data_IF_311637266483
#
_entry.id   IF_311637266483
#
_cell.length_a   1.000
_cell.length_b   1.000
_cell.length_c   1.000
_cell.angle_alpha   90.00
_cell.angle_beta   90.00
_cell.angle_gamma   90.00
#
_symmetry.space_group_name_H-M   'P 1'
#
loop_
_entity.id
_entity.type
_entity.pdbx_description
1 polymer ?
#
# COMPACT_ATOMS: atom_id res chain seq x y z
N UNK A 1 32.45 14.01 2.69
CA UNK A 1 31.78 14.21 3.86
C UNK A 1 30.90 15.75 3.98
N UNK A 2 29.85 15.62 3.52
CA UNK A 2 29.28 17.23 3.46
C UNK A 2 30.29 18.02 4.85
N UNK A 3 30.77 19.32 4.96
CA UNK A 3 31.22 19.56 6.11
C UNK A 3 30.33 20.19 6.76
N UNK A 4 29.00 20.78 6.68
CA UNK A 4 27.54 20.90 7.39
C UNK A 4 26.25 20.24 6.97
N UNK A 5 26.38 18.96 7.13
CA UNK A 5 24.52 18.34 6.09
C UNK A 5 23.55 18.57 6.72
N UNK A 6 23.14 18.97 7.95
CA UNK A 6 22.61 19.35 8.63
C UNK A 6 21.73 21.20 7.61
N UNK A 7 22.68 21.49 6.97
CA UNK A 7 22.61 23.09 6.43
C UNK A 7 21.79 21.94 4.60
N UNK A 8 21.70 21.15 4.37
CA UNK A 8 20.97 20.79 2.96
C UNK A 8 19.45 20.42 3.22
N UNK A 9 19.05 20.30 4.44
CA UNK A 9 17.79 20.12 4.83
C UNK A 9 16.89 21.38 5.40
N UNK A 10 15.54 20.94 4.85
CA UNK A 10 14.48 22.18 5.72
C UNK A 10 13.46 21.47 6.62
N UNK A 11 13.04 21.60 8.01
CA UNK A 11 12.52 21.02 8.53
C UNK A 11 11.22 20.93 7.93
N UNK A 12 10.44 19.85 8.20
CA UNK A 12 9.46 19.49 7.68
C UNK A 12 8.39 20.90 8.25
N UNK A 13 7.80 21.53 7.58
CA UNK A 13 6.24 22.13 8.20
C UNK A 13 5.14 21.46 9.13
N UNK A 14 5.16 21.83 10.00
CA UNK A 14 4.03 21.52 10.92
C UNK A 14 2.55 21.51 10.44
N UNK A 15 1.68 20.18 10.46
CA UNK A 15 0.36 20.46 9.81
C UNK A 15 -0.57 21.21 10.84
N UNK A 16 -1.41 22.27 10.06
CA UNK A 16 -2.27 22.67 11.10
C UNK A 16 -3.17 22.29 11.46
N UNK A 17 -3.19 21.38 12.62
CA UNK A 17 -4.37 20.94 13.01
C UNK A 17 -4.54 20.95 14.69
N UNK A 18 -5.15 22.59 14.91
CA UNK A 18 -5.26 22.52 16.25
C UNK A 18 -6.09 21.79 17.08
N UNK A 19 -7.10 21.22 16.54
CA UNK A 19 -8.10 20.50 17.28
C UNK A 19 -7.74 18.85 16.98
N UNK A 20 -7.11 18.98 16.84
CA UNK A 20 -6.30 17.14 16.10
C UNK A 20 -6.84 16.19 17.27
N UNK A 21 -7.22 15.09 17.18
CA UNK A 21 -7.81 13.92 18.05
C UNK A 21 -6.94 12.95 17.98
N UNK A 22 -6.32 12.20 17.49
CA UNK A 22 -5.30 10.88 17.13
C UNK A 22 -4.50 10.64 18.32
N UNK A 23 -3.54 11.42 19.30
CA UNK A 23 -3.24 11.46 20.19
C UNK A 23 -3.72 10.84 21.40
N UNK A 24 -5.14 11.04 21.58
CA UNK A 24 -6.22 10.84 22.71
C UNK A 24 -6.87 9.37 22.16
N UNK A 25 -6.79 9.39 21.10
CA UNK A 25 -7.09 7.46 20.26
C UNK A 25 -6.32 6.24 21.10
N UNK A 26 -7.59 4.98 20.97
CA UNK A 26 -6.28 3.99 21.14
C UNK A 26 -6.86 3.03 20.21
N UNK A 27 -6.25 2.25 19.53
CA UNK A 27 -6.47 0.84 18.77
C UNK A 27 -7.17 -0.07 19.44
N UNK A 28 -8.37 -0.50 18.56
CA UNK A 28 -9.33 -0.95 19.79
C UNK A 28 -9.56 -2.56 18.60
N UNK A 29 -9.28 -2.43 17.09
CA UNK A 29 -9.31 -3.40 16.20
C UNK A 29 -8.71 -3.34 15.45
N UNK A 30 -8.39 -4.61 14.89
CA UNK A 30 -6.97 -4.76 14.16
C UNK A 30 -7.61 -3.74 12.57
N UNK A 31 -6.73 -3.18 11.71
CA UNK A 31 -7.04 -3.18 10.68
C UNK A 31 -7.36 -4.02 9.56
N UNK A 32 -7.49 -3.67 8.12
CA UNK A 32 -7.63 -4.19 7.09
C UNK A 32 -6.29 -4.37 6.90
N UNK A 33 -5.73 -5.94 6.50
CA UNK A 33 -4.16 -6.04 6.18
C UNK A 33 -4.21 -6.21 4.56
N UNK A 34 -3.36 -5.52 4.43
CA UNK A 34 -2.65 -5.42 2.41
C UNK A 34 -1.13 -6.14 2.94
N UNK A 35 -0.74 -7.75 2.43
CA UNK A 35 0.79 -7.95 1.84
C UNK A 35 1.14 -7.25 0.75
N UNK A 36 2.21 -6.82 0.72
CA UNK A 36 3.00 -5.93 -0.47
C UNK A 36 4.07 -6.81 -0.52
N UNK A 37 4.56 -8.02 -0.26
CA UNK A 37 5.59 -8.62 -0.23
C UNK A 37 5.58 -9.51 -2.06
N UNK A 38 4.62 -9.63 -2.49
CA UNK A 38 4.81 -10.21 -4.00
C UNK A 38 4.91 -9.22 -5.01
N UNK A 39 5.06 -8.33 -4.42
CA UNK A 39 5.04 -7.09 -5.28
C UNK A 39 6.31 -6.01 -4.69
N UNK A 40 6.03 -5.22 -4.23
CA UNK A 40 6.75 -4.40 -3.74
C UNK A 40 8.24 -5.01 -2.60
N UNK A 41 7.94 -5.52 -1.93
CA UNK A 41 9.01 -6.67 -1.30
C UNK A 41 9.77 -7.50 -2.39
N UNK A 42 8.98 -8.36 -2.98
CA UNK A 42 9.74 -8.49 -4.51
C UNK A 42 10.39 -8.00 -5.12
N UNK A 43 10.32 -6.56 -5.63
CA UNK A 43 10.40 -5.58 -6.84
C UNK A 43 12.54 -5.10 -6.30
N UNK A 44 12.73 -5.49 -4.81
CA UNK A 44 13.76 -4.52 -4.05
C UNK A 44 14.45 -5.66 -3.98
N UNK A 45 14.42 -6.85 -3.88
CA UNK A 45 15.21 -8.66 -4.38
C UNK A 45 16.19 -8.60 -5.55
N UNK A 46 17.39 -8.44 -4.99
CA UNK A 46 18.63 -8.86 -5.03
C UNK A 46 18.23 -9.67 -6.71
N UNK A 47 17.48 -11.19 -6.59
CA UNK A 47 16.84 -11.86 -6.95
C UNK A 47 15.83 -12.03 -6.98
N UNK A 48 14.85 -11.51 -7.78
CA UNK A 48 13.01 -11.47 -7.76
C UNK A 48 12.95 -13.08 -7.94
N UNK A 49 11.69 -12.97 -7.18
CA UNK A 49 11.01 -14.07 -7.03
C UNK A 49 10.50 -15.16 -8.45
N UNK A 50 10.85 -16.67 -8.51
CA UNK A 50 10.26 -17.00 -9.40
C UNK A 50 8.68 -17.25 -9.16
N UNK A 51 7.58 -17.81 -10.50
CA UNK A 51 6.44 -18.10 -10.10
C UNK A 51 6.01 -19.20 -9.06
N UNK A 52 7.13 -20.16 -9.14
CA UNK A 52 7.31 -21.04 -7.78
C UNK A 52 7.33 -20.46 -6.54
N UNK A 53 7.97 -19.99 -6.46
CA UNK A 53 8.73 -19.19 -5.26
C UNK A 53 7.38 -18.39 -4.58
N UNK A 54 7.04 -17.49 -5.68
CA UNK A 54 5.58 -16.30 -5.89
C UNK A 54 4.54 -17.57 -5.11
N UNK A 55 4.38 -18.58 -5.46
CA UNK A 55 3.17 -19.60 -5.24
C UNK A 55 3.20 -20.07 -3.65
N UNK A 56 4.39 -20.52 -3.21
CA UNK A 56 4.65 -20.96 -2.11
C UNK A 56 4.66 -20.25 -1.33
N UNK A 57 4.56 -18.99 -1.67
CA UNK A 57 4.77 -17.32 -0.67
C UNK A 57 3.43 -16.97 -0.48
N UNK A 58 2.92 -17.21 -1.36
CA UNK A 58 1.13 -16.83 -1.53
C UNK A 58 0.27 -17.95 -0.68
N UNK A 59 0.56 -19.17 -0.66
CA UNK A 59 0.02 -20.25 0.08
C UNK A 59 0.48 -19.83 1.44
N UNK A 60 1.68 -19.35 2.08
CA UNK A 60 1.74 -18.96 3.19
C UNK A 60 1.03 -17.55 3.55
N UNK A 61 1.02 -16.70 2.71
CA UNK A 61 0.11 -15.34 3.33
C UNK A 61 -1.11 -15.51 3.68
N UNK A 62 -1.52 -16.44 2.60
CA UNK A 62 -3.23 -17.02 2.67
C UNK A 62 -3.58 -17.65 4.43
N UNK A 63 -2.32 -18.78 4.22
CA UNK A 63 -2.40 -19.86 5.72
C UNK A 63 -2.22 -18.64 7.10
N UNK A 64 -1.50 -17.39 7.18
CA UNK A 64 -1.51 -16.70 7.59
C UNK A 64 -2.39 -15.82 7.99
N UNK A 65 -3.34 -15.56 6.94
CA UNK A 65 -4.88 -14.95 7.40
C UNK A 65 -5.21 -14.04 6.65
N UNK A 66 -3.92 -13.40 5.75
CA UNK A 66 -4.07 -12.21 4.64
C UNK A 66 -5.31 -12.12 3.88
N UNK A 67 -6.29 -11.19 3.45
CA UNK A 67 -7.56 -11.21 3.06
C UNK A 67 -7.21 -10.34 1.27
N UNK A 68 -5.99 -9.59 1.45
CA UNK A 68 -5.93 -9.07 0.49
C UNK A 68 -4.36 -8.96 0.25
N UNK A 69 -3.43 -9.12 -0.82
CA UNK A 69 -2.42 -9.85 -1.13
C UNK A 69 -2.11 -8.97 -2.63
N UNK A 70 -1.09 -8.27 -2.25
CA UNK A 70 -0.73 -7.62 -3.72
C UNK A 70 0.50 -8.45 -4.52
N UNK A 71 -0.14 -9.06 -6.00
CA UNK A 71 0.57 -10.02 -6.29
C UNK A 71 1.42 -9.85 -7.35
N UNK A 72 1.63 -8.51 -7.69
CA UNK A 72 2.68 -8.48 -8.91
C UNK A 72 2.40 -6.80 -9.67
N UNK A 73 2.92 -7.04 -10.47
CA UNK A 73 3.22 -5.34 -11.71
C UNK A 73 2.97 -5.86 -13.06
N UNK A 74 1.66 -6.71 -13.32
CA UNK A 74 1.54 -7.66 -14.13
C UNK A 74 1.47 -7.16 -15.46
N UNK A 75 1.38 -5.71 -16.20
CA UNK A 75 1.44 -4.83 -16.87
C UNK A 75 3.09 -4.62 -17.43
N UNK A 76 4.28 -4.51 -16.74
CA UNK A 76 5.15 -4.21 -16.32
C UNK A 76 6.41 -5.63 -16.18
N UNK A 77 5.78 -7.08 -15.62
CA UNK A 77 6.29 -8.36 -15.82
C UNK A 77 5.85 -9.03 -16.16
N UNK A 78 6.11 -10.07 -17.07
CA UNK A 78 5.74 -11.35 -17.65
C UNK A 78 5.56 -12.25 -16.32
N UNK A 79 6.50 -12.35 -15.45
CA UNK A 79 6.67 -13.18 -14.31
C UNK A 79 5.17 -12.81 -13.88
N UNK A 80 4.82 -11.95 -13.39
CA UNK A 80 3.85 -11.57 -12.67
C UNK A 80 2.57 -11.93 -13.35
N UNK A 81 2.66 -11.48 -14.43
CA UNK A 81 2.10 -11.52 -14.99
C UNK A 81 1.13 -13.31 -14.96
N UNK A 82 2.01 -13.63 -15.65
CA UNK A 82 1.94 -14.92 -15.45
C UNK A 82 1.30 -15.76 -14.32
N UNK A 83 2.02 -15.26 -13.61
CA UNK A 83 1.57 -15.25 -11.65
C UNK A 83 0.03 -15.64 -11.80
N UNK A 84 -0.21 -14.15 -11.99
CA UNK A 84 -1.76 -13.77 -11.54
C UNK A 84 -2.47 -14.91 -12.62
N UNK A 85 -2.13 -15.16 -13.77
CA UNK A 85 -2.83 -16.03 -14.43
C UNK A 85 -2.80 -17.46 -13.68
N UNK A 86 -1.34 -18.17 -13.49
CA UNK A 86 -1.56 -19.45 -12.95
C UNK A 86 -2.64 -19.08 -11.48
N UNK A 87 -2.32 -18.15 -10.75
CA UNK A 87 -3.21 -17.93 -9.54
C UNK A 87 -4.82 -18.49 -9.59
N UNK A 88 -5.39 -17.77 -10.88
CA UNK A 88 -6.75 -17.41 -11.15
C UNK A 88 -7.15 -18.87 -11.99
N UNK A 89 -5.93 -19.31 -13.00
CA UNK A 89 -6.62 -20.42 -14.02
C UNK A 89 -6.35 -21.47 -13.14
N UNK A 90 -5.32 -21.94 -12.29
CA UNK A 90 -5.69 -23.44 -11.06
C UNK A 90 -6.31 -23.39 -9.60
N UNK A 91 -7.27 -22.19 -9.68
CA UNK A 91 -8.03 -21.69 -8.58
C UNK A 91 -7.38 -21.97 -7.20
N UNK A 92 -5.43 -21.10 -7.01
CA UNK A 92 -5.34 -21.46 -5.82
C UNK A 92 -5.81 -19.96 -5.03
N UNK A 93 -6.56 -19.14 -5.51
CA UNK A 93 -7.77 -17.87 -4.94
C UNK A 93 -8.62 -18.48 -4.05
N UNK A 94 -8.50 -18.22 -2.66
CA UNK A 94 -9.61 -18.38 -1.89
C UNK A 94 -11.14 -17.37 -1.89
N UNK A 95 -11.83 -17.81 -1.67
CA UNK A 95 -13.18 -16.79 -2.07
C UNK A 95 -13.18 -16.14 -0.87
N UNK A 96 -12.54 -16.34 -0.13
CA UNK A 96 -12.42 -14.62 0.57
C UNK A 96 -10.93 -14.29 0.86
N UNK A 97 -9.93 -13.97 -0.21
CA UNK A 97 -8.80 -13.56 -0.44
C UNK A 97 -9.00 -12.66 -1.71
N UNK A 98 -8.92 -11.70 -1.66
CA UNK A 98 -8.54 -11.04 -2.87
C UNK A 98 -7.26 -10.22 -3.78
N UNK A 99 -6.62 -10.63 -4.73
CA UNK A 99 -5.44 -10.36 -5.83
C UNK A 99 -5.53 -8.95 -5.66
N UNK A 100 -4.66 -8.19 -5.68
CA UNK A 100 -4.41 -6.62 -5.98
C UNK A 100 -3.06 -6.91 -6.97
N UNK A 101 -3.20 -5.97 -7.91
CA UNK A 101 -2.01 -5.71 -9.37
C UNK A 101 -1.81 -4.08 -9.17
N UNK A 102 -0.58 -3.81 -9.70
CA UNK A 102 -0.71 -2.39 -9.63
C UNK A 102 -0.55 -2.00 -11.07
N UNK A 103 -0.40 -0.66 -11.36
CA UNK A 103 -0.59 -0.29 -13.05
C UNK A 103 -0.09 1.12 -12.69
N UNK A 104 0.58 1.76 -13.46
CA UNK A 104 0.70 3.13 -13.67
C UNK A 104 -0.38 3.84 -14.38
N UNK A 105 -0.86 5.39 -14.36
CA UNK A 105 -2.07 5.81 -15.17
C UNK A 105 -1.55 5.72 -16.50
N UNK A 106 -1.58 4.85 -17.66
CA UNK A 106 -1.37 4.72 -19.35
C UNK A 106 -2.25 3.76 -19.31
N UNK A 107 -2.74 4.10 -20.68
CA UNK A 107 -4.28 3.12 -21.46
C UNK A 107 -3.58 2.23 -21.42
N UNK A 108 -2.32 1.96 -22.01
CA UNK A 108 -1.97 0.42 -22.44
C UNK A 108 -1.47 -0.42 -21.22
N UNK A 109 -0.94 0.31 -20.09
CA UNK A 109 -0.72 -0.47 -19.07
C UNK A 109 -1.79 -0.67 -18.35
N UNK A 110 -2.74 -0.17 -17.79
CA UNK A 110 -4.43 -0.37 -17.77
C UNK A 110 -4.93 -1.70 -18.40
N UNK A 111 -4.72 -1.44 -19.75
CA UNK A 111 -5.44 -2.76 -20.31
C UNK A 111 -4.73 -4.27 -20.31
N UNK A 112 -3.41 -3.91 -20.08
CA UNK A 112 -2.73 -5.23 -19.56
C UNK A 112 -2.92 -5.53 -18.11
N UNK A 113 -2.82 -5.13 -17.40
CA UNK A 113 -3.34 -5.11 -15.78
C UNK A 113 -4.44 -5.54 -15.85
N UNK A 114 -5.58 -5.36 -16.89
CA UNK A 114 -7.11 -5.97 -16.27
C UNK A 114 -6.95 -7.02 -17.09
N UNK A 115 -6.37 -7.03 -18.25
CA UNK A 115 -6.00 -8.49 -19.05
C UNK A 115 -5.91 -9.83 -17.95
N UNK A 116 -4.94 -9.44 -17.20
CA UNK A 116 -4.22 -10.27 -16.15
C UNK A 116 -5.13 -10.91 -15.14
N UNK A 117 -6.20 -10.26 -14.90
CA UNK A 117 -6.91 -10.51 -13.50
C UNK A 117 -8.39 -10.81 -14.36
N UNK A 118 -8.81 -11.29 -15.48
CA UNK A 118 -9.85 -11.54 -16.08
C UNK A 118 -10.09 -13.26 -15.58
N UNK A 119 -11.27 -13.39 -15.37
CA UNK A 119 -11.83 -14.47 -14.62
C UNK A 119 -11.08 -14.45 -13.23
N UNK A 120 -10.95 -13.65 -12.58
CA UNK A 120 -11.22 -13.60 -10.99
C UNK A 120 -12.34 -13.28 -10.30
N UNK A 121 -12.76 -13.44 -9.33
CA UNK A 121 -13.67 -13.27 -8.43
C UNK A 121 -13.94 -11.76 -8.24
N UNK A 122 -12.96 -11.46 -7.67
CA UNK A 122 -12.34 -10.16 -7.16
C UNK A 122 -10.96 -9.41 -7.56
N UNK A 123 -10.83 -8.12 -7.76
CA UNK A 123 -9.16 -7.60 -7.70
C UNK A 123 -9.38 -6.73 -7.08
N UNK A 124 -8.36 -5.66 -6.98
CA UNK A 124 -8.27 -4.66 -6.66
C UNK A 124 -7.28 -4.45 -7.82
N UNK A 125 -7.52 -2.95 -8.08
CA UNK A 125 -6.42 -2.34 -9.45
C UNK A 125 -5.92 -0.84 -8.73
N UNK A 126 -4.40 -1.43 -8.29
CA UNK A 126 -4.13 0.08 -7.84
C UNK A 126 -3.78 0.48 -8.87
N UNK A 127 -4.33 2.00 -8.88
CA UNK A 127 -3.55 3.30 -10.12
C UNK A 127 -3.07 3.75 -9.17
N UNK A 128 -1.71 4.47 -9.55
CA UNK A 128 -0.87 5.23 -9.38
C UNK A 128 -0.07 6.61 -10.08
N UNK A 129 -0.11 7.87 -9.75
CA UNK A 129 0.95 8.47 -10.11
C UNK A 129 1.25 9.67 -9.47
N UNK A 130 3.16 9.86 -9.75
CA UNK A 130 3.55 10.69 -8.83
C UNK A 130 2.54 12.48 -8.72
N UNK A 131 2.16 13.28 -7.41
CA UNK A 131 2.15 14.13 -7.28
C UNK A 131 2.89 15.43 -6.73
N UNK A 132 4.50 14.99 -6.22
CA UNK A 132 4.94 15.68 -5.27
C UNK A 132 4.91 16.98 -6.43
N UNK A 133 5.90 18.25 -6.01
CA UNK A 133 6.14 19.48 -6.65
C UNK A 133 7.67 18.58 -7.66
N UNK A 134 8.36 18.07 -7.24
CA UNK A 134 9.43 17.58 -7.89
C UNK A 134 9.50 16.44 -8.89
N UNK A 135 8.17 15.67 -9.11
CA UNK A 135 7.39 15.03 -10.18
C UNK A 135 7.25 15.75 -11.00
N UNK A 136 6.01 16.73 -10.69
CA UNK A 136 5.24 17.55 -11.67
C UNK A 136 5.85 18.73 -12.60
N UNK A 137 6.84 19.12 -11.63
CA UNK A 137 7.37 19.60 -12.24
C UNK A 137 8.87 19.63 -13.33
N UNK A 138 9.15 18.79 -12.93
CA UNK A 138 10.95 18.14 -13.47
C UNK A 138 10.48 17.30 -14.44
N UNK A 139 9.80 16.52 -13.81
CA UNK A 139 9.48 14.84 -14.54
C UNK A 139 8.89 15.14 -15.44
N UNK A 140 7.22 15.34 -15.04
CA UNK A 140 6.08 15.12 -15.86
C UNK A 140 5.86 16.66 -16.92
N UNK A 141 6.47 18.11 -16.57
CA UNK A 141 6.33 18.80 -16.97
C UNK A 141 5.18 20.01 -16.96
N UNK A 142 3.82 19.62 -15.50
CA UNK A 142 2.86 19.54 -15.83
C UNK A 142 2.12 20.55 -14.51
N UNK A 143 1.35 21.26 -14.65
CA UNK A 143 0.81 22.19 -13.34
C UNK A 143 -0.55 20.88 -12.84
N UNK A 144 -0.59 21.37 -11.66
CA UNK A 144 -1.43 21.16 -10.69
C UNK A 144 -2.71 20.40 -11.73
N UNK A 145 -3.10 21.61 -12.38
CA UNK A 145 -4.71 21.23 -12.76
C UNK A 145 -4.58 20.22 -14.79
N UNK A 146 -3.12 19.84 -14.98
CA UNK A 146 -3.34 19.16 -16.05
C UNK A 146 -2.87 17.72 -15.28
N UNK A 147 -2.30 17.68 -14.01
CA UNK A 147 -2.23 16.26 -13.30
C UNK A 147 -3.47 15.86 -12.81
N UNK A 148 -4.42 16.67 -12.43
CA UNK A 148 -5.41 16.27 -12.20
C UNK A 148 -6.60 16.15 -13.43
N UNK A 149 -6.54 16.29 -14.41
CA UNK A 149 -7.10 15.91 -15.99
C UNK A 149 -6.23 14.45 -16.51
N UNK A 150 -5.07 14.14 -16.02
CA UNK A 150 -4.32 13.06 -16.36
C UNK A 150 -5.23 11.60 -15.28
N UNK A 151 -5.20 12.25 -13.99
CA UNK A 151 -5.81 11.57 -13.31
C UNK A 151 -7.15 10.91 -13.30
N UNK A 152 -8.08 11.75 -13.91
CA UNK A 152 -9.89 12.23 -14.33
C UNK A 152 -9.42 11.02 -15.52
N UNK A 153 -8.99 11.15 -16.42
CA UNK A 153 -8.74 10.68 -17.29
C UNK A 153 -8.20 8.61 -17.68
N UNK A 154 -7.46 8.78 -16.46
CA UNK A 154 -6.90 7.17 -16.72
C UNK A 154 -7.85 6.19 -15.63
N UNK A 155 -8.43 7.23 -14.46
CA UNK A 155 -9.82 6.80 -13.48
C UNK A 155 -11.02 6.33 -14.04
N UNK A 156 -11.61 7.22 -15.27
CA UNK A 156 -12.71 6.95 -16.27
C UNK A 156 -12.04 5.88 -17.48
N UNK A 157 -10.75 6.07 -17.66
CA UNK A 157 -10.09 4.67 -18.74
C UNK A 157 -10.93 3.45 -17.80
N UNK A 158 -10.30 3.41 -16.59
CA UNK A 158 -9.93 2.16 -16.29
C UNK A 158 -11.61 1.63 -15.32
N UNK A 159 -12.07 2.88 -15.31
CA UNK A 159 -13.78 2.37 -14.95
C UNK A 159 -14.08 1.78 -16.15
N UNK A 160 -14.28 2.45 -17.61
CA UNK A 160 -14.66 1.96 -18.78
C UNK A 160 -14.47 0.88 -19.16
N UNK A 161 -12.99 -0.02 -18.57
CA UNK A 161 -12.96 -1.10 -19.36
C UNK A 161 -13.15 -2.35 -17.84
N UNK A 162 -12.60 -1.98 -16.32
CA UNK A 162 -13.63 -2.52 -15.46
C UNK A 162 -15.25 -2.94 -15.83
N UNK A 163 -16.00 -2.26 -16.58
CA UNK A 163 -17.85 -2.21 -16.50
C UNK A 163 -17.99 -3.44 -17.70
N UNK A 164 -16.85 -3.32 -18.27
CA UNK A 164 -16.56 -4.54 -19.42
C UNK A 164 -16.66 -6.30 -19.08
N UNK A 165 -15.93 -5.83 -17.69
CA UNK A 165 -16.22 -7.67 -16.94
C UNK A 165 -16.91 -7.35 -15.57
N UNK A 166 -18.29 -7.88 -15.76
CA UNK A 166 -18.94 -7.42 -14.43
C UNK A 166 -19.37 -8.51 -13.95
N UNK A 167 -18.10 -9.67 -14.87
CA UNK A 167 -18.20 -11.03 -13.70
C UNK A 167 -16.89 -10.62 -12.27
N UNK A 168 -16.46 -9.97 -12.50
CA UNK A 168 -15.42 -9.63 -11.50
C UNK A 168 -16.26 -8.45 -10.93
N UNK A 169 -15.45 -8.53 -9.52
CA UNK A 169 -15.77 -7.54 -8.48
C UNK A 169 -14.77 -6.80 -8.32
N UNK A 170 -14.49 -5.64 -9.15
CA UNK A 170 -13.35 -4.58 -9.63
C UNK A 170 -13.62 -3.53 -8.24
N UNK A 171 -12.53 -3.50 -7.68
CA UNK A 171 -12.05 -2.70 -6.47
C UNK A 171 -10.83 -1.45 -7.04
N UNK A 172 -10.94 -0.07 -6.90
CA UNK A 172 -9.44 1.02 -7.55
C UNK A 172 -9.23 0.69 -6.25
N UNK A 173 -8.07 0.68 -6.09
CA UNK A 173 -6.99 1.70 -5.18
C UNK A 173 -6.54 2.97 -6.15
N UNK A 174 -6.36 4.05 -5.45
CA UNK A 174 -5.47 5.10 -5.82
C UNK A 174 -4.58 5.56 -5.00
N UNK A 175 -3.53 5.59 -5.47
CA UNK A 175 -2.47 6.44 -4.71
C UNK A 175 -2.04 7.60 -5.14
N UNK A 176 -2.16 8.63 -4.81
CA UNK A 176 -0.92 9.92 -4.77
C UNK A 176 0.57 9.68 -4.59
N UNK A 177 0.99 9.28 -5.23
CA UNK A 177 2.60 8.44 -4.65
C UNK A 177 3.15 9.70 -5.03
N UNK A 178 4.02 9.56 -3.75
CA UNK A 178 4.96 10.85 -3.15
C UNK A 178 4.50 11.35 -1.98
N UNK A 179 3.03 11.24 -1.39
CA UNK A 179 2.31 11.84 -0.50
C UNK A 179 2.96 12.82 0.44
N UNK A 180 3.97 11.86 0.81
CA UNK A 180 4.92 12.50 2.42
C UNK A 180 5.23 13.51 1.74
N UNK A 181 5.93 13.98 0.49
CA UNK A 181 6.25 14.81 -0.19
C UNK A 181 5.54 16.05 -0.91
N UNK A 182 4.14 16.06 -1.12
CA UNK A 182 3.03 16.34 -1.92
C UNK A 182 2.67 17.53 -0.45
N UNK A 183 1.90 18.76 -1.29
CA UNK A 183 1.12 19.76 -0.45
C UNK A 183 -0.11 18.79 -0.05
N UNK A 184 -0.82 18.99 1.01
CA UNK A 184 -2.52 18.32 1.02
C UNK A 184 -3.16 18.73 0.36
N UNK A 185 -3.44 20.10 -0.10
CA UNK A 185 -4.43 20.29 -0.82
C UNK A 185 -4.17 20.00 -2.09
N UNK A 186 -3.00 19.87 -2.40
CA UNK A 186 -3.27 19.03 -3.95
C UNK A 186 -3.06 17.59 -3.47
N UNK A 187 -2.70 16.94 -2.93
CA UNK A 187 -2.70 15.33 -2.66
C UNK A 187 -4.37 15.04 -2.46
N UNK A 188 -5.25 16.16 -1.53
CA UNK A 188 -6.48 15.96 -1.41
C UNK A 188 -7.31 16.30 -3.11
N UNK A 189 -6.93 17.36 -3.72
CA UNK A 189 -7.80 17.30 -4.88
C UNK A 189 -7.47 16.16 -5.47
N UNK A 190 -6.19 15.53 -5.86
CA UNK A 190 -5.71 14.04 -6.19
C UNK A 190 -6.81 13.08 -6.26
N UNK A 191 -7.10 12.61 -4.78
CA UNK A 191 -8.07 11.90 -4.35
C UNK A 191 -9.60 12.17 -4.77
N UNK A 192 -9.84 13.10 -3.98
CA UNK A 192 -10.98 13.56 -4.79
C UNK A 192 -11.14 13.58 -5.85
N UNK A 193 -10.27 13.86 -7.02
CA UNK A 193 -10.58 13.53 -8.27
C UNK A 193 -11.06 12.25 -8.65
N UNK A 194 -9.91 11.38 -8.65
CA UNK A 194 -10.06 9.70 -8.36
C UNK A 194 -11.37 9.09 -7.87
N UNK A 195 -11.83 9.60 -6.37
CA UNK A 195 -13.01 9.53 -6.16
C UNK A 195 -14.20 9.63 -6.79
N UNK A 196 -14.76 10.91 -7.04
CA UNK A 196 -15.44 11.18 -8.49
C UNK A 196 -15.79 10.61 -9.47
N UNK A 197 -14.08 10.13 -10.28
CA UNK A 197 -14.17 9.37 -11.41
C UNK A 197 -14.45 8.09 -11.45
N UNK A 198 -13.89 7.67 -10.47
CA UNK A 198 -14.64 6.04 -10.15
C UNK A 198 -16.14 6.41 -9.58
N UNK A 199 -16.59 7.22 -9.50
CA UNK A 199 -18.09 7.14 -9.09
C UNK A 199 -18.45 6.20 -7.67
N UNK A 200 -17.87 6.78 -6.85
CA UNK A 200 -17.70 6.12 -5.61
C UNK A 200 -19.21 6.38 -4.82
N UNK A 201 -19.88 4.79 -4.36
CA UNK A 201 -20.79 5.42 -3.73
C UNK A 201 -21.24 3.87 -3.07
N UNK A 202 -22.06 3.64 -2.17
CA UNK A 202 -23.23 2.36 -2.43
C UNK A 202 -22.42 1.29 -3.14
N UNK A 203 -22.13 0.23 -2.95
CA UNK A 203 -21.85 -0.80 -4.02
C UNK A 203 -20.70 -0.46 -4.80
N UNK A 204 -20.03 0.63 -4.89
CA UNK A 204 -18.56 0.93 -5.30
C UNK A 204 -17.57 1.36 -4.54
N UNK A 205 -16.85 0.65 -3.80
CA UNK A 205 -16.07 1.74 -2.94
C UNK A 205 -14.72 2.02 -3.35
N UNK A 206 -13.52 2.96 -2.94
CA UNK A 206 -12.56 3.02 -3.46
C UNK A 206 -11.60 2.77 -1.92
N UNK A 207 -10.28 2.51 -2.09
CA UNK A 207 -9.04 2.56 -1.63
C UNK A 207 -8.90 3.53 -1.85
N UNK A 208 -8.35 4.77 -1.17
CA UNK A 208 -7.33 6.20 -0.78
C UNK A 208 -6.19 5.28 -0.12
N UNK A 209 -4.87 5.31 -0.31
CA UNK A 209 -3.97 4.74 -0.13
C UNK A 209 -2.68 6.22 0.07
N UNK A 210 -2.49 6.27 1.20
CA UNK A 210 -1.50 7.61 1.31
C UNK A 210 -0.05 6.97 1.56
N UNK A 211 0.80 6.40 0.46
CA UNK A 211 2.62 6.49 0.81
C UNK A 211 3.45 7.33 1.60
N UNK A 212 4.29 7.08 2.72
CA UNK A 212 5.21 7.98 2.49
C UNK A 212 6.43 7.12 1.73
N UNK A 213 6.13 7.17 0.86
CA UNK A 213 7.14 6.83 -1.16
C UNK A 213 8.84 6.84 -0.14
N UNK A 214 9.27 7.78 0.40
CA UNK A 214 10.34 8.04 0.74
C UNK A 214 9.91 8.12 2.20
N UNK A 215 10.22 7.58 3.63
CA UNK A 215 9.72 8.08 5.29
C UNK A 215 10.50 9.39 4.92
N UNK A 216 10.24 10.93 5.36
CA UNK A 216 10.88 11.94 5.19
C UNK A 216 10.55 13.25 6.34
N UNK A 217 8.99 12.48 7.40
CA UNK A 217 8.87 12.83 8.29
C UNK A 217 8.80 12.43 9.27
N UNK A 218 8.69 12.87 10.71
CA UNK A 218 8.25 11.79 11.92
C UNK A 218 6.68 11.46 11.93
N UNK A 219 6.39 10.27 12.68
CA UNK A 219 5.23 9.60 12.98
C UNK A 219 4.20 10.61 13.09
N UNK A 220 4.55 11.59 14.01
CA UNK A 220 3.45 12.60 14.61
C UNK A 220 2.75 13.58 13.38
N UNK A 221 4.04 13.51 12.51
CA UNK A 221 2.97 14.82 11.64
C UNK A 221 2.96 13.82 10.33
N UNK A 222 2.68 12.58 9.91
CA UNK A 222 2.33 11.85 9.16
C UNK A 222 0.89 11.62 9.80
N UNK A 223 0.79 11.49 10.60
CA UNK A 223 -0.25 10.67 12.02
C UNK A 223 -1.54 12.38 11.60
N UNK A 224 -0.86 13.67 11.75
CA UNK A 224 -1.53 14.65 11.39
C UNK A 224 -1.82 14.52 9.64
N UNK A 225 -1.35 14.68 8.97
CA UNK A 225 -1.64 14.30 7.25
C UNK A 225 -2.48 13.22 7.46
N UNK A 226 -2.45 12.41 8.11
CA UNK A 226 -4.16 11.01 7.96
C UNK A 226 -5.03 11.86 8.56
N UNK A 227 -5.06 12.08 9.79
CA UNK A 227 -6.19 12.61 10.42
C UNK A 227 -6.97 13.87 9.19
N UNK A 228 -5.83 14.89 8.94
CA UNK A 228 -6.48 15.81 7.88
C UNK A 228 -6.98 14.90 6.63
N UNK A 229 -6.30 14.25 6.07
CA UNK A 229 -7.06 13.59 5.11
C UNK A 229 -8.07 12.94 5.32
N UNK A 230 -8.60 11.99 6.57
CA UNK A 230 -9.62 11.45 7.03
C UNK A 230 -10.62 12.69 7.00
N UNK A 231 -10.73 13.92 7.72
CA UNK A 231 -11.58 15.12 7.88
C UNK A 231 -12.14 15.20 6.57
N UNK A 232 -11.08 15.55 5.42
CA UNK A 232 -11.79 16.24 4.21
C UNK A 232 -11.63 14.97 2.68
N UNK A 233 -11.51 14.44 2.71
CA UNK A 233 -11.92 13.24 1.83
C UNK A 233 -13.26 13.34 1.31
N UNK A 234 -13.80 13.30 0.37
CA UNK A 234 -15.41 13.35 -0.26
C UNK A 234 -15.85 11.97 -0.23
N UNK A 235 -17.06 11.47 0.72
CA UNK A 235 -17.61 10.61 0.85
C UNK A 235 -16.76 9.35 1.57
N UNK A 236 -16.04 9.90 2.69
CA UNK A 236 -15.28 9.58 3.60
C UNK A 236 -15.97 7.48 4.32
N UNK A 237 -17.10 8.17 3.88
CA UNK A 237 -17.54 6.55 4.46
C UNK A 237 -18.26 5.41 3.08
N UNK A 238 -17.57 5.74 2.38
CA UNK A 238 -17.07 4.78 0.95
C UNK A 238 -15.54 4.86 0.71
N UNK A 239 -14.93 5.68 1.56
CA UNK A 239 -13.39 5.05 1.29
C UNK A 239 -12.92 4.23 2.38
N UNK A 240 -12.02 3.14 1.90
CA UNK A 240 -11.15 3.00 2.69
C UNK A 240 -9.81 3.45 2.40
N UNK A 241 -9.32 4.31 3.94
CA UNK A 241 -8.12 4.44 3.75
C UNK A 241 -7.49 4.16 4.49
N UNK A 242 -6.31 3.94 3.37
CA UNK A 242 -4.82 2.78 3.54
C UNK A 242 -3.92 3.87 3.70
N UNK A 243 -2.58 3.11 4.44
CA UNK A 243 -1.56 4.00 4.47
C UNK A 243 -0.16 2.48 4.04
N UNK A 244 0.72 3.56 3.55
CA UNK A 244 1.91 2.47 2.85
C UNK A 244 3.53 2.90 3.39
N UNK A 245 3.84 2.69 4.73
CA UNK A 245 4.84 2.78 5.18
C UNK A 245 5.98 2.32 4.60
N UNK A 246 7.17 2.59 4.57
CA UNK A 246 8.67 2.81 4.44
C UNK A 246 8.93 2.84 5.75
N UNK A 247 10.24 2.57 5.45
CA UNK A 247 11.51 2.35 7.11
C UNK A 247 12.61 3.53 7.02
N UNK A 248 12.52 4.08 6.11
CA UNK A 248 13.72 5.11 5.86
C UNK A 248 14.40 5.79 7.06
N UNK A 249 13.65 6.04 7.86
CA UNK A 249 14.53 6.71 9.24
C UNK A 249 13.99 5.74 10.66
N UNK A 250 13.75 4.32 9.96
CA UNK A 250 13.62 3.64 11.28
C UNK A 250 12.31 3.49 11.94
N UNK A 251 11.12 4.03 11.75
CA UNK A 251 10.04 4.62 12.36
C UNK A 251 9.02 4.33 11.66
N UNK A 252 9.01 3.42 10.92
CA UNK A 252 7.69 2.90 9.78
C UNK A 252 6.84 2.35 10.88
N UNK A 253 7.79 1.16 11.88
CA UNK A 253 6.17 0.88 12.92
C UNK A 253 5.50 2.23 13.22
N UNK A 254 5.86 3.13 14.24
CA UNK A 254 5.22 3.54 14.86
C UNK A 254 4.30 5.13 13.72
N UNK A 255 4.78 4.91 12.43
CA UNK A 255 4.35 5.40 11.53
C UNK A 255 2.49 5.05 11.34
N UNK A 256 2.61 3.72 11.24
CA UNK A 256 1.83 3.02 11.10
C UNK A 256 0.70 2.93 12.06
N UNK A 257 1.59 2.50 13.17
CA UNK A 257 0.41 2.57 14.62
C UNK A 257 -0.10 4.09 14.62
N UNK A 258 0.70 4.84 14.78
CA UNK A 258 -0.41 6.47 14.53
C UNK A 258 -1.13 6.69 13.89
N UNK A 259 -0.97 6.45 12.17
CA UNK A 259 -1.85 6.55 11.33
C UNK A 259 -3.20 5.63 11.82
N UNK A 260 -3.35 4.46 12.48
CA UNK A 260 -4.44 4.22 12.63
C UNK A 260 -5.19 5.20 13.58
N UNK A 261 -4.16 5.54 14.64
CA UNK A 261 -5.38 6.59 15.38
C UNK A 261 -5.79 7.89 15.10
N UNK A 262 -4.81 8.35 13.74
CA UNK A 262 -5.72 9.49 12.67
C UNK A 262 -6.26 8.74 12.19
N UNK A 263 -7.03 7.51 12.02
CA UNK A 263 -8.03 7.16 10.96
C UNK A 263 -7.63 6.51 9.97
N UNK A 264 -6.45 5.81 9.65
CA UNK A 264 -6.09 5.04 8.93
C UNK A 264 -7.11 3.93 8.76
N UNK A 265 -7.74 2.77 8.04
CA UNK A 265 -8.58 1.61 8.37
C UNK A 265 -7.96 0.65 7.80
N UNK A 266 -6.81 0.53 6.73
CA UNK A 266 -5.95 -0.24 6.28
C UNK A 266 -4.48 0.03 6.49
N UNK A 267 -3.58 -1.17 6.59
CA UNK A 267 -1.99 -1.01 6.43
C UNK A 267 -1.68 -1.98 5.40
N UNK A 268 -0.79 -1.35 4.73
CA UNK A 268 -0.19 -2.57 3.40
C UNK A 268 1.51 -2.35 3.81
N UNK A 269 2.29 -3.46 4.08
CA UNK A 269 3.71 -3.81 4.25
C UNK A 269 3.51 -4.93 4.12
N UNK A 270 4.77 -5.62 4.17
CA UNK A 270 5.42 -7.31 4.52
C UNK A 270 5.97 -7.68 5.64
N UNK A 271 5.82 -8.69 5.45
CA UNK A 271 6.38 -9.68 6.49
C UNK A 271 8.36 -9.16 7.01
N UNK A 272 8.28 -9.26 8.28
CA UNK A 272 9.55 -8.80 8.35
C UNK A 272 9.99 -7.50 8.22
N UNK A 273 8.92 -6.99 7.64
CA UNK A 273 9.42 -5.41 7.17
C UNK A 273 10.42 -5.55 5.43
N UNK A 274 10.65 -6.61 4.75
CA UNK A 274 11.22 -6.56 3.44
C UNK A 274 10.43 -5.60 2.79
N UNK A 275 11.50 -4.91 1.72
CA UNK A 275 11.18 -4.22 0.89
C UNK A 275 12.23 -2.88 0.28
N UNK A 276 11.96 -2.35 -0.41
CA UNK A 276 12.90 -1.27 -0.93
C UNK A 276 14.19 -0.18 -0.05
N UNK A 277 14.88 -0.16 0.15
CA UNK A 277 15.87 0.25 0.84
C UNK A 277 16.23 -0.06 2.02
N UNK A 278 15.89 0.34 3.24
CA UNK A 278 15.42 0.24 4.60
C UNK A 278 14.37 -1.18 4.50
N UNK A 279 13.55 -1.02 4.02
CA UNK A 279 12.32 -1.74 4.23
C UNK A 279 10.86 -0.89 4.10
N UNK A 280 9.61 -1.74 4.10
CA UNK A 280 8.46 -1.88 4.42
C UNK A 280 8.09 -1.20 5.71
N UNK A 281 6.80 -1.02 6.00
CA UNK A 281 6.49 -1.45 7.53
C UNK A 281 6.49 -2.74 8.01
N UNK A 282 6.84 -2.96 8.88
CA UNK A 282 6.71 -4.55 9.43
C UNK A 282 5.44 -5.05 10.10
N UNK A 283 4.72 -5.62 9.24
CA UNK A 283 3.41 -6.14 9.99
C UNK A 283 3.57 -7.58 10.79
N UNK A 284 4.35 -8.18 10.92
CA UNK A 284 4.96 -9.03 12.04
C UNK A 284 5.05 -8.12 13.27
N UNK A 285 5.30 -7.20 13.52
CA UNK A 285 6.05 -6.33 14.39
C UNK A 285 4.70 -5.68 14.92
N UNK A 286 3.82 -5.18 13.76
CA UNK A 286 2.65 -4.26 13.85
C UNK A 286 1.45 -5.18 14.86
N UNK A 287 1.76 -6.30 14.17
CA UNK A 287 -0.03 -7.60 14.51
C UNK A 287 0.46 -8.00 15.89
N UNK A 288 1.88 -8.12 16.38
CA UNK A 288 2.02 -8.78 17.51
C UNK A 288 2.00 -7.20 18.73
N UNK A 289 2.13 -6.42 18.13
CA UNK A 289 2.04 -5.31 19.26
C UNK A 289 0.62 -5.04 19.36
N UNK A 290 -0.53 -5.47 18.48
CA UNK A 290 -2.13 -5.12 18.45
C UNK A 290 -2.28 -6.48 20.02
N UNK A 291 -1.57 -7.50 20.14
CA UNK A 291 -1.59 -8.50 21.72
C UNK A 291 -1.48 -8.00 22.45
N UNK A 292 -0.45 -7.03 22.21
CA UNK A 292 0.10 -6.27 23.74
C UNK A 292 -1.05 -5.16 24.50
N UNK A 293 -1.79 -4.82 23.39
CA UNK A 293 -2.79 -4.55 23.82
C UNK A 293 -4.16 -4.46 23.71
N UNK A 294 -4.10 -6.03 24.06
CA UNK A 294 -5.53 -6.74 24.39
C UNK A 294 -6.25 -7.19 22.50
N UNK A 295 -5.83 -6.52 21.76
CA UNK A 295 -6.04 -6.63 20.26
C UNK A 295 -6.31 -7.82 19.06
N UNK A 296 -6.92 -8.38 18.98
CA UNK A 296 -6.60 -9.68 18.04
C UNK A 296 -6.01 -9.79 16.36
N UNK A 297 -5.18 -9.63 15.89
CA UNK A 297 -4.51 -8.86 14.71
C UNK A 297 -5.76 -9.42 13.73
N UNK A 298 -6.45 -10.82 13.91
CA UNK A 298 -6.62 -11.24 12.48
C UNK A 298 -5.44 -12.11 11.94
N UNK A 299 -4.78 -11.94 11.89
CA UNK A 299 -3.44 -12.79 11.69
C UNK A 299 -2.66 -13.73 12.61
N UNK A 300 -2.65 -15.43 12.37
CA UNK A 300 -1.99 -16.03 13.02
C UNK A 300 -0.30 -16.22 12.25
N UNK A 301 0.30 -16.32 13.61
CA UNK A 301 1.69 -15.85 14.00
C UNK A 301 1.94 -17.25 15.03
N UNK A 302 0.86 -17.85 15.59
CA UNK A 302 1.23 -18.87 16.34
C UNK A 302 2.29 -19.68 16.15
N UNK A 303 2.87 -19.98 14.88
CA UNK A 303 3.72 -20.78 14.84
C UNK A 303 5.08 -19.31 13.53
N UNK A 304 5.78 -18.54 14.46
CA UNK A 304 6.28 -17.19 13.79
C UNK A 304 7.88 -18.02 12.92
N UNK A 305 8.49 -18.58 13.96
CA UNK A 305 9.34 -19.75 13.06
C UNK A 305 9.34 -20.32 11.84
N UNK A 306 8.48 -20.86 11.55
CA UNK A 306 8.00 -21.46 10.39
C UNK A 306 7.59 -20.03 8.76
N UNK A 307 6.91 -19.22 9.89
CA UNK A 307 6.60 -18.13 9.01
C UNK A 307 7.82 -17.12 8.22
N UNK A 308 8.85 -17.28 9.29
CA UNK A 308 10.15 -16.62 9.09
C UNK A 308 10.90 -17.20 8.21
N UNK A 309 11.19 -18.76 8.26
CA UNK A 309 11.80 -19.63 7.11
C UNK A 309 11.01 -19.70 5.93
N UNK A 310 9.90 -19.55 5.52
CA UNK A 310 8.95 -19.36 4.33
C UNK A 310 9.60 -17.95 3.52
N UNK A 311 9.61 -16.61 4.39
CA UNK A 311 10.00 -15.68 4.30
C UNK A 311 11.49 -15.34 4.49
N UNK A 312 12.20 -15.90 4.63
CA UNK A 312 13.97 -16.20 4.44
C UNK A 312 14.22 -17.03 3.09
N UNK A 313 13.36 -17.97 2.96
CA UNK A 313 13.64 -18.60 1.99
C UNK A 313 13.17 -17.85 0.43
N UNK A 314 11.98 -17.61 0.85
CA UNK A 314 11.51 -16.39 -1.02
C UNK A 314 12.60 -15.47 -1.03
N UNK A 315 13.07 -14.71 0.02
CA UNK A 315 13.90 -13.41 -0.17
C UNK A 315 15.37 -13.84 -0.26
N UNK A 316 15.68 -14.79 -0.11
CA UNK A 316 16.96 -15.23 0.23
C UNK A 316 18.04 -14.24 0.98
N UNK A 317 16.89 -13.46 2.29
CA UNK A 317 17.88 -12.57 3.33
C UNK A 317 17.24 -12.73 4.41
N UNK A 318 18.36 -12.80 5.15
CA UNK A 318 18.33 -13.35 6.31
C UNK A 318 17.05 -11.90 7.67
N UNK A 319 16.27 -12.61 8.48
CA UNK A 319 15.88 -11.94 9.38
C UNK A 319 17.15 -11.48 10.53
N UNK A 320 17.10 -10.06 11.18
CA UNK A 320 17.88 -9.51 11.80
C UNK A 320 17.77 -10.12 13.35
N UNK A 321 18.96 -10.68 13.92
CA UNK A 321 18.85 -11.47 15.12
C UNK A 321 18.40 -10.96 16.69
N UNK A 322 17.94 -9.68 16.01
CA UNK A 322 17.27 -8.94 17.32
C UNK A 322 16.38 -8.03 16.61
N UNK A 323 15.39 -8.91 15.27
CA UNK A 323 13.92 -8.53 15.19
C UNK A 323 13.50 -8.78 16.14
N UNK A 324 12.14 -7.39 16.31
CA UNK A 324 11.35 -7.74 17.54
C UNK A 324 10.64 -9.10 17.58
N UNK A 325 9.86 -9.88 18.36
CA UNK A 325 9.01 -10.87 18.44
C UNK A 325 9.83 -12.07 17.45
N UNK A 326 10.54 -12.61 16.46
CA UNK A 326 11.44 -12.92 16.44
C UNK A 326 12.75 -13.25 15.98
N UNK A 327 13.80 -12.67 16.44
CA UNK A 327 14.64 -12.48 16.86
C UNK A 327 15.24 -13.55 17.87
N UNK A 328 16.82 -14.18 17.71
CA UNK A 328 17.14 -15.45 18.38
C UNK A 328 17.91 -14.77 19.45
N UNK A 329 18.06 -13.52 19.63
CA UNK A 329 18.89 -12.91 21.04
C UNK A 329 17.95 -12.14 21.66
#
# INVERSE_FOLDING_TARGET
MLKNPETKYVPFKPIQLNDRTWPNQSITKPPIWLSTDLRDGNQSLFEPMNGKTKLEFFKELVKVGFKEIEIGFTSASEIDYQFARTLIEQGHIPSDVTPMVITQAREDLIDKTVESMKGARSAIVHLYNATAPAWREIVFGMSVPEVMALIEKHVLYLKKITDQHPETQWTLQYSPETFSATELDVALQACNTAIKAWGVGKGRPIIINLPTTVENTTPNVFADSVEWMHRHINQREHVVLSVHAHNDRGTGVATAELAQMAGADRIEGCLFGNGERSGNVDIVTLALNLYTQGVHPNLDFSNINAVAHVVEQATQLPIHPRHPYVGDL
#
